data_IF_050218553797
#
_entry.id   IF_050218553797
#
_cell.length_a   1.000
_cell.length_b   1.000
_cell.length_c   1.000
_cell.angle_alpha   90.00
_cell.angle_beta   90.00
_cell.angle_gamma   90.00
#
_symmetry.space_group_name_H-M   'P 1'
#
loop_
_entity.id
_entity.type
_entity.pdbx_description
1 polymer ?
#
# COMPACT_ATOMS: atom_id res chain seq x y z
N UNK A 1 -0.40 14.23 -8.23
CA UNK A 1 -1.63 13.37 -8.12
C UNK A 1 -2.59 13.84 -6.97
N UNK A 2 -3.93 14.23 -6.74
CA UNK A 2 -5.02 14.61 -6.18
C UNK A 2 -4.66 13.09 -5.00
N UNK A 3 -4.86 13.16 -3.97
CA UNK A 3 -5.22 11.88 -2.61
C UNK A 3 -6.35 12.26 -2.36
N UNK A 4 -7.19 10.86 -2.06
CA UNK A 4 -8.44 10.67 -1.81
C UNK A 4 -8.17 10.62 0.04
N UNK A 5 -8.58 10.98 1.07
CA UNK A 5 -8.65 10.89 2.32
C UNK A 5 -9.65 10.54 2.68
N UNK A 6 -10.16 9.76 3.72
CA UNK A 6 -11.25 9.81 4.26
C UNK A 6 -11.24 9.86 5.43
N UNK A 7 -11.71 10.69 6.27
CA UNK A 7 -11.72 11.48 7.85
C UNK A 7 -13.28 11.28 8.46
N UNK A 8 -12.85 10.21 9.25
CA UNK A 8 -14.63 9.87 9.91
C UNK A 8 -14.27 9.97 11.13
N UNK A 9 -15.90 9.91 12.07
CA UNK A 9 -15.85 9.61 13.83
C UNK A 9 -16.16 8.22 13.75
N UNK A 10 -15.65 7.58 14.40
CA UNK A 10 -15.91 6.63 14.69
C UNK A 10 -15.82 6.21 16.13
N UNK A 11 -16.59 5.24 16.65
CA UNK A 11 -16.57 4.73 17.79
C UNK A 11 -16.04 3.41 18.05
N UNK A 12 -15.93 2.90 19.58
CA UNK A 12 -15.17 2.06 19.57
C UNK A 12 -15.63 0.40 18.67
N UNK A 13 -16.95 0.26 18.79
CA UNK A 13 -17.64 -0.46 18.19
C UNK A 13 -17.76 -0.63 16.58
N UNK A 14 -16.69 0.58 16.29
CA UNK A 14 -16.89 0.82 14.54
C UNK A 14 -17.99 1.21 14.08
N UNK A 15 -18.83 2.13 14.88
CA UNK A 15 -20.35 2.95 14.22
C UNK A 15 -19.90 4.28 13.99
N UNK A 16 -20.41 4.86 12.85
CA UNK A 16 -20.02 6.28 12.18
C UNK A 16 -21.98 6.90 11.90
N UNK A 17 -22.62 6.46 12.25
CA UNK A 17 -23.91 7.22 12.15
C UNK A 17 -23.94 7.98 12.94
N UNK A 18 -24.82 8.97 12.72
CA UNK A 18 -25.33 10.04 13.49
C UNK A 18 -24.48 11.10 13.97
N UNK A 19 -22.74 10.71 13.99
CA UNK A 19 -21.89 11.47 15.05
C UNK A 19 -22.26 13.10 15.66
N UNK A 20 -22.78 13.67 15.23
CA UNK A 20 -22.60 15.45 15.05
C UNK A 20 -24.18 15.28 15.76
N UNK A 21 -25.10 15.12 15.13
CA UNK A 21 -26.76 16.17 15.82
C UNK A 21 -28.04 14.63 15.74
N UNK A 22 -28.06 14.90 16.77
CA UNK A 22 -29.25 14.02 17.77
C UNK A 22 -30.23 13.49 16.63
N UNK A 23 -30.90 14.21 15.68
CA UNK A 23 -31.98 14.49 14.35
C UNK A 23 -30.62 13.75 13.10
N UNK A 24 -29.16 13.76 13.01
CA UNK A 24 -28.15 13.64 11.79
C UNK A 24 -28.76 12.39 11.04
N UNK A 25 -29.00 11.12 11.41
CA UNK A 25 -29.43 10.17 10.77
C UNK A 25 -29.96 9.16 12.09
N UNK A 26 -31.51 9.14 11.83
CA UNK A 26 -32.40 8.12 12.85
C UNK A 26 -32.71 6.85 11.93
N UNK A 27 -32.18 6.72 10.90
CA UNK A 27 -32.11 5.27 10.35
C UNK A 27 -31.84 4.06 11.35
N UNK A 28 -32.94 3.20 11.60
CA UNK A 28 -33.58 2.11 11.99
C UNK A 28 -33.21 2.25 13.49
N UNK A 29 -34.15 3.20 14.29
CA UNK A 29 -34.10 3.65 15.44
C UNK A 29 -32.84 3.95 15.77
N UNK A 30 -32.13 4.63 15.34
CA UNK A 30 -30.83 4.69 16.29
C UNK A 30 -30.94 5.85 17.30
N UNK A 31 -30.64 5.29 18.67
CA UNK A 31 -31.32 6.40 20.01
C UNK A 31 -30.03 7.32 20.32
N UNK A 32 -28.91 7.27 19.43
CA UNK A 32 -27.52 7.58 20.08
C UNK A 32 -26.72 8.77 19.05
N UNK A 33 -28.05 9.62 18.31
CA UNK A 33 -27.60 10.92 17.40
C UNK A 33 -26.33 12.25 18.59
N UNK A 34 -25.72 12.71 18.28
CA UNK A 34 -24.71 13.60 18.51
C UNK A 34 -23.88 12.80 19.48
N UNK A 35 -23.43 11.47 19.62
CA UNK A 35 -22.80 11.38 20.42
C UNK A 35 -20.76 11.58 20.59
N UNK A 36 -20.56 12.32 19.86
CA UNK A 36 -19.55 12.69 19.68
C UNK A 36 -18.99 13.98 20.98
N UNK A 37 -20.40 15.07 21.02
CA UNK A 37 -20.32 16.11 21.45
C UNK A 37 -19.34 16.03 22.89
N UNK A 38 -19.77 14.88 23.37
CA UNK A 38 -18.68 14.97 25.03
C UNK A 38 -17.02 15.11 25.01
N UNK A 39 -16.46 14.86 23.48
CA UNK A 39 -15.42 14.38 23.71
C UNK A 39 -15.46 15.89 22.26
N UNK A 40 -15.53 16.35 22.00
CA UNK A 40 -15.14 18.07 21.30
C UNK A 40 -14.14 18.59 21.84
N UNK A 41 -13.01 18.29 22.26
CA UNK A 41 -11.71 19.16 22.73
C UNK A 41 -11.09 19.80 21.49
N UNK A 42 -10.10 20.74 21.76
CA UNK A 42 -9.35 21.80 21.32
C UNK A 42 -8.57 21.00 20.20
N UNK A 43 -7.76 20.04 20.51
CA UNK A 43 -7.43 19.06 19.75
C UNK A 43 -7.98 18.58 18.65
N UNK A 44 -9.67 17.78 19.13
CA UNK A 44 -10.30 17.11 17.73
C UNK A 44 -10.87 18.55 17.13
N UNK A 45 -10.86 19.79 17.71
CA UNK A 45 -11.46 20.84 16.55
C UNK A 45 -10.28 21.45 15.86
N UNK A 46 -9.03 21.36 16.45
CA UNK A 46 -8.10 21.72 15.77
C UNK A 46 -7.65 20.96 13.96
N UNK A 47 -7.75 19.31 14.72
CA UNK A 47 -7.55 18.93 14.04
C UNK A 47 -8.48 18.52 12.61
N UNK A 48 -9.68 19.34 12.74
CA UNK A 48 -10.96 19.20 11.94
C UNK A 48 -10.70 20.17 11.03
N UNK A 49 -10.21 21.59 11.73
CA UNK A 49 -10.34 23.16 11.16
C UNK A 49 -8.90 22.58 10.42
N UNK A 50 -7.82 22.22 10.85
CA UNK A 50 -6.87 21.77 9.57
C UNK A 50 -7.09 21.13 8.82
N UNK A 51 -7.69 20.06 9.01
CA UNK A 51 -7.63 18.89 7.48
C UNK A 51 -8.65 19.57 7.06
N UNK A 52 -10.15 20.40 7.25
CA UNK A 52 -10.96 21.47 6.29
C UNK A 52 -9.61 22.58 5.47
N UNK A 53 -9.37 23.39 6.60
CA UNK A 53 -8.68 24.38 5.70
C UNK A 53 -7.80 24.21 4.64
N UNK A 54 -7.22 23.04 4.67
CA UNK A 54 -6.59 22.36 3.71
C UNK A 54 -6.49 21.36 2.67
N UNK A 55 -7.87 21.23 2.30
CA UNK A 55 -8.41 20.34 1.50
C UNK A 55 -8.35 20.95 0.36
N UNK A 56 -7.69 20.42 -0.53
CA UNK A 56 -8.10 20.89 -2.54
C UNK A 56 -9.74 20.74 -2.74
N UNK A 57 -10.23 20.04 -2.50
CA UNK A 57 -12.13 19.41 -2.55
C UNK A 57 -12.20 18.41 -1.92
N UNK A 58 -14.11 18.64 -1.51
CA UNK A 58 -14.04 17.58 -1.05
C UNK A 58 -15.36 16.89 -1.91
N UNK A 59 -15.43 15.51 -1.79
CA UNK A 59 -16.00 14.39 -1.81
C UNK A 59 -17.32 14.08 -1.44
N UNK A 60 -18.23 14.28 -1.69
CA UNK A 60 -19.49 14.23 -0.96
C UNK A 60 -20.66 13.35 -0.94
N UNK A 61 -21.25 12.51 0.02
CA UNK A 61 -22.52 11.81 -0.67
C UNK A 61 -23.54 12.61 -0.55
N UNK A 62 -25.00 12.46 -0.74
CA UNK A 62 -25.94 13.49 -0.84
C UNK A 62 -26.53 13.38 0.64
N UNK A 63 -26.39 12.94 1.75
CA UNK A 63 -26.77 12.81 2.94
C UNK A 63 -25.63 13.92 3.98
N UNK A 64 -24.39 13.33 3.74
CA UNK A 64 -23.49 14.82 4.19
C UNK A 64 -23.40 15.95 3.45
N UNK A 65 -23.98 15.99 1.78
CA UNK A 65 -23.80 17.38 1.36
C UNK A 65 -24.80 18.18 1.89
N UNK A 66 -25.91 17.55 2.20
CA UNK A 66 -27.25 18.16 2.78
C UNK A 66 -27.33 18.53 4.19
N UNK A 67 -26.84 17.92 4.90
CA UNK A 67 -26.06 18.00 6.35
C UNK A 67 -25.27 19.67 6.54
N UNK A 68 -24.34 19.34 5.35
CA UNK A 68 -23.10 20.41 5.12
C UNK A 68 -24.03 21.77 4.54
N UNK A 69 -25.01 21.45 3.41
CA UNK A 69 -25.16 23.18 2.89
C UNK A 69 -25.96 23.92 3.89
N UNK A 70 -26.77 23.15 5.28
CA UNK A 70 -27.31 24.00 6.20
C UNK A 70 -26.67 24.78 7.24
N UNK A 71 -24.94 24.48 7.68
CA UNK A 71 -24.34 25.06 8.35
C UNK A 71 -23.55 25.66 7.87
N UNK A 72 -23.41 25.77 6.89
CA UNK A 72 -21.96 26.19 5.82
C UNK A 72 -22.32 27.25 4.54
N UNK A 73 -23.48 27.36 4.17
CA UNK A 73 -24.08 27.96 3.10
C UNK A 73 -24.41 29.60 4.22
N UNK A 74 -24.83 29.91 5.07
CA UNK A 74 -25.75 30.53 5.95
C UNK A 74 -24.95 31.05 7.36
N UNK A 75 -23.39 30.81 7.51
CA UNK A 75 -22.73 31.11 8.57
C UNK A 75 -21.77 32.24 8.41
N UNK A 76 -21.05 33.12 9.10
CA UNK A 76 -20.37 33.97 8.91
C UNK A 76 -18.90 33.92 8.07
N UNK A 77 -18.24 34.51 7.19
CA UNK A 77 -17.78 34.10 6.49
C UNK A 77 -15.99 34.65 6.96
N UNK A 78 -16.25 35.01 7.84
CA UNK A 78 -15.31 34.93 8.87
C UNK A 78 -14.63 34.39 9.50
N UNK A 79 -14.79 33.32 9.60
CA UNK A 79 -14.34 31.79 10.20
C UNK A 79 -13.47 31.35 8.98
N UNK A 80 -12.36 30.91 9.01
CA UNK A 80 -11.25 30.46 8.11
C UNK A 80 -11.80 29.06 7.13
N UNK A 81 -11.99 28.27 8.46
CA UNK A 81 -13.19 27.07 7.87
C UNK A 81 -13.99 27.27 6.45
N UNK A 82 -14.93 28.26 7.25
CA UNK A 82 -16.26 28.22 6.42
C UNK A 82 -16.11 29.04 4.94
N UNK A 83 -15.12 29.89 5.46
CA UNK A 83 -14.33 30.63 3.91
C UNK A 83 -13.48 29.70 2.96
N UNK A 84 -12.51 28.79 3.86
CA UNK A 84 -12.22 27.52 3.10
C UNK A 84 -12.95 27.06 1.76
N UNK A 85 -14.23 26.11 3.02
CA UNK A 85 -15.37 25.48 2.61
C UNK A 85 -15.70 25.81 1.42
N UNK A 86 -16.50 27.34 1.28
CA UNK A 86 -17.07 27.96 0.66
C UNK A 86 -15.70 28.10 -0.97
N UNK A 87 -14.69 27.78 -0.84
CA UNK A 87 -13.95 28.09 -1.65
C UNK A 87 -13.92 27.24 -2.44
N UNK A 88 -13.90 26.23 -2.21
CA UNK A 88 -13.37 24.74 -2.83
C UNK A 88 -14.31 23.69 -3.55
N UNK A 89 -14.35 23.06 -4.31
CA UNK A 89 -15.08 22.37 -5.25
C UNK A 89 -15.26 21.60 -4.50
N UNK A 90 -16.60 21.13 -4.65
CA UNK A 90 -17.75 19.79 -3.94
C UNK A 90 -18.09 18.65 -5.19
N UNK A 91 -17.49 17.82 -4.85
CA UNK A 91 -17.94 16.92 -6.13
C UNK A 91 -19.10 16.19 -5.19
N UNK A 92 -19.95 16.15 -5.63
CA UNK A 92 -21.18 15.57 -5.43
C UNK A 92 -21.44 14.33 -5.40
N UNK A 93 -22.08 13.07 -5.12
CA UNK A 93 -22.10 11.63 -5.52
C UNK A 93 -23.65 11.75 -4.97
N UNK A 94 -24.56 11.81 -5.90
CA UNK A 94 -26.36 11.81 -5.51
C UNK A 94 -26.96 11.43 -7.09
N UNK A 95 -27.97 10.35 -7.10
CA UNK A 95 -28.55 9.98 -8.35
C UNK A 95 -29.78 10.57 -7.82
N UNK A 96 -30.22 11.24 -7.32
CA UNK A 96 -31.66 11.96 -6.36
C UNK A 96 -31.46 13.65 -6.66
N UNK A 97 -30.79 14.18 -5.77
CA UNK A 97 -30.30 15.57 -5.57
C UNK A 97 -29.92 15.78 -7.00
N UNK A 98 -30.28 16.84 -8.12
CA UNK A 98 -30.15 17.04 -9.46
C UNK A 98 -29.56 18.69 -9.46
N UNK A 99 -29.75 19.50 -8.10
CA UNK A 99 -29.90 20.77 -8.45
C UNK A 99 -29.12 20.96 -7.33
N UNK A 100 -27.80 21.00 -6.87
CA UNK A 100 -27.09 21.65 -5.69
C UNK A 100 -26.76 23.19 -5.72
N UNK A 101 -27.73 23.49 -4.56
CA UNK A 101 -27.19 25.01 -4.00
C UNK A 101 -25.75 25.99 -3.85
N UNK A 102 -25.36 25.10 -3.41
CA UNK A 102 -24.12 25.29 -2.28
C UNK A 102 -22.69 25.39 -3.58
N UNK A 103 -22.49 26.69 -3.72
CA UNK A 103 -21.21 27.58 -4.36
C UNK A 103 -19.69 25.86 -4.71
N UNK A 104 -19.78 25.59 -5.76
CA UNK A 104 -18.85 25.20 -6.46
C UNK A 104 -18.93 24.08 -6.48
N UNK A 105 -20.05 23.31 -6.45
CA UNK A 105 -20.77 22.01 -6.38
C UNK A 105 -20.52 21.76 -8.16
N UNK A 106 -20.25 20.69 -8.14
CA UNK A 106 -20.55 19.41 -9.50
C UNK A 106 -20.45 18.63 -9.00
N UNK A 107 -21.77 17.74 -9.92
CA UNK A 107 -21.90 16.77 -9.71
C UNK A 107 -21.48 15.59 -10.55
N UNK A 108 -21.18 14.42 -9.87
CA UNK A 108 -20.19 13.27 -10.70
C UNK A 108 -21.50 12.44 -11.44
N UNK A 109 -20.87 11.92 -12.47
CA UNK A 109 -21.34 10.72 -13.34
C UNK A 109 -21.60 9.51 -13.10
N UNK A 110 -22.76 8.70 -13.79
CA UNK A 110 -22.69 7.50 -12.82
C UNK A 110 -22.17 6.17 -12.62
N UNK A 111 -20.60 6.45 -13.42
CA UNK A 111 -19.19 5.67 -13.52
C UNK A 111 -18.59 6.54 -12.22
N UNK A 112 -18.68 6.11 -11.13
CA UNK A 112 -18.02 7.28 -10.31
C UNK A 112 -16.89 6.03 -9.93
N UNK A 113 -16.36 5.29 -9.95
CA UNK A 113 -15.13 4.87 -10.16
C UNK A 113 -13.96 5.60 -11.22
N UNK A 114 -14.55 6.37 -11.81
CA UNK A 114 -13.87 6.45 -13.86
C UNK A 114 -13.74 8.26 -13.46
N UNK A 115 -14.78 8.61 -12.79
CA UNK A 115 -14.91 10.24 -11.90
C UNK A 115 -14.12 10.30 -10.67
N UNK A 116 -13.62 9.27 -9.62
CA UNK A 116 -12.79 9.54 -9.14
C UNK A 116 -11.19 9.19 -9.17
N UNK A 117 -11.21 8.49 -10.50
CA UNK A 117 -9.70 8.07 -11.13
C UNK A 117 -9.17 9.49 -11.33
N UNK A 118 -10.43 10.11 -12.38
CA UNK A 118 -10.10 11.35 -13.32
C UNK A 118 -9.60 12.35 -11.82
N UNK A 119 -10.33 12.54 -10.56
CA UNK A 119 -10.04 13.63 -10.02
C UNK A 119 -8.65 13.63 -9.12
N UNK A 120 -8.38 12.15 -8.98
CA UNK A 120 -6.81 11.88 -8.71
C UNK A 120 -5.91 12.38 -9.76
N UNK A 121 -6.00 12.21 -10.70
CA UNK A 121 -4.96 12.62 -11.97
C UNK A 121 -5.02 13.91 -12.10
N UNK A 122 -6.13 14.54 -11.95
CA UNK A 122 -6.45 15.84 -12.41
C UNK A 122 -5.81 17.06 -11.15
N UNK A 123 -5.13 17.23 -10.56
CA UNK A 123 -4.38 17.90 -9.51
C UNK A 123 -3.47 17.43 -8.44
N UNK A 124 -3.48 18.20 -7.61
CA UNK A 124 -2.50 18.18 -6.43
C UNK A 124 -3.31 18.17 -5.30
N UNK A 125 -2.97 18.00 -4.10
CA UNK A 125 -3.58 17.80 -2.41
C UNK A 125 -4.58 17.18 -2.53
N UNK A 126 -5.68 17.34 -1.31
CA UNK A 126 -6.32 16.15 -0.76
C UNK A 126 -8.14 16.47 -1.06
N UNK A 127 -8.48 15.46 -1.41
CA UNK A 127 -10.02 15.22 -1.78
C UNK A 127 -10.27 14.63 -0.50
N UNK A 128 -10.92 15.33 0.07
CA UNK A 128 -11.70 15.15 1.15
C UNK A 128 -12.89 14.19 1.23
N UNK A 129 -13.33 13.08 2.63
CA UNK A 129 -14.21 12.57 2.64
C UNK A 129 -14.64 12.37 4.02
N UNK A 130 -15.97 13.04 4.25
CA UNK A 130 -16.48 13.11 5.59
C UNK A 130 -17.60 12.22 5.96
N UNK A 131 -17.90 11.93 4.89
CA UNK A 131 -19.01 10.41 4.90
C UNK A 131 -19.82 10.88 3.61
N UNK A 132 -21.22 9.91 2.92
CA UNK A 132 -21.67 8.87 3.78
C UNK A 132 -20.94 7.43 3.86
N UNK A 133 -21.17 7.18 5.11
CA UNK A 133 -20.75 5.67 5.08
C UNK A 133 -20.96 4.51 3.43
N UNK A 134 -22.11 4.91 3.39
CA UNK A 134 -22.25 4.25 1.55
C UNK A 134 -21.14 4.78 0.76
N UNK A 135 -20.72 6.01 0.77
CA UNK A 135 -19.40 6.48 -0.39
C UNK A 135 -18.44 6.04 0.24
N UNK A 136 -17.81 6.08 1.76
CA UNK A 136 -16.62 5.49 1.83
C UNK A 136 -16.41 3.96 2.06
N UNK A 137 -18.06 3.16 1.53
CA UNK A 137 -18.04 1.73 1.99
C UNK A 137 -17.47 1.57 -0.15
N UNK A 138 -17.91 2.15 -0.84
CA UNK A 138 -18.09 1.75 -2.49
C UNK A 138 -16.45 2.37 -2.47
N UNK A 139 -15.94 3.70 -2.12
CA UNK A 139 -14.22 3.95 -2.23
C UNK A 139 -13.47 2.99 -1.80
N UNK A 140 -13.72 2.72 -1.05
CA UNK A 140 -12.77 1.06 -0.04
C UNK A 140 -12.83 -0.10 -0.93
N UNK A 141 -13.99 -0.40 -1.28
CA UNK A 141 -14.04 -1.77 -1.99
C UNK A 141 -13.90 -1.53 -2.97
N UNK A 142 -13.22 -0.53 -4.01
CA UNK A 142 -12.63 -0.21 -5.49
C UNK A 142 -10.82 0.63 -5.37
N UNK A 143 -10.36 0.11 -3.84
CA UNK A 143 -9.10 0.85 -3.97
C UNK A 143 -8.78 2.14 -4.04
N UNK A 144 -9.96 2.96 -3.96
CA UNK A 144 -10.09 4.46 -4.42
C UNK A 144 -9.54 5.61 -2.95
N UNK A 145 -9.35 5.11 -1.90
CA UNK A 145 -8.90 5.41 -0.49
C UNK A 145 -7.45 5.82 -0.70
N UNK A 146 -6.91 6.73 -0.65
CA UNK A 146 -5.62 6.58 -0.16
C UNK A 146 -4.85 6.57 1.22
N UNK A 147 -5.39 7.14 1.85
CA UNK A 147 -5.57 7.28 3.81
C UNK A 147 -6.97 7.67 4.20
N UNK A 148 -6.58 6.64 5.35
CA UNK A 148 -7.96 7.17 6.36
C UNK A 148 -7.18 7.70 7.34
N UNK A 149 -7.93 8.67 7.79
CA UNK A 149 -7.53 9.48 9.08
C UNK A 149 -8.64 9.10 9.90
N UNK A 150 -8.90 8.19 11.28
CA UNK A 150 -9.92 7.86 12.04
C UNK A 150 -9.87 8.65 13.73
N UNK A 151 -10.66 9.75 13.91
CA UNK A 151 -10.71 10.12 14.89
C UNK A 151 -11.94 8.79 15.95
N UNK A 152 -11.60 8.15 16.47
CA UNK A 152 -11.50 7.49 17.47
C UNK A 152 -12.35 7.58 18.81
N UNK A 153 -13.51 8.12 19.17
CA UNK A 153 -13.83 8.19 20.12
C UNK A 153 -13.99 6.62 21.06
N UNK A 154 -13.79 7.29 22.74
CA UNK A 154 -13.66 6.22 23.70
C UNK A 154 -15.44 6.01 24.07
N UNK A 155 -15.98 5.53 23.47
CA UNK A 155 -17.15 5.54 23.58
C UNK A 155 -17.81 3.77 22.55
N UNK A 156 -19.03 3.00 23.72
CA UNK A 156 -19.56 2.15 22.79
C UNK A 156 -20.89 2.44 22.32
N UNK A 157 -21.51 2.03 21.20
CA UNK A 157 -22.55 2.64 20.82
C UNK A 157 -23.86 1.21 20.44
N UNK A 158 -23.55 0.07 20.49
CA UNK A 158 -24.37 -1.48 20.49
C UNK A 158 -24.84 -1.78 19.53
N UNK A 159 -25.01 -0.49 18.32
CA UNK A 159 -25.74 -0.94 17.15
C UNK A 159 -25.59 0.46 16.54
N UNK A 160 -26.14 0.36 15.10
CA UNK A 160 -25.96 1.00 13.88
C UNK A 160 -25.07 1.21 12.73
N UNK A 161 -25.17 2.29 11.65
CA UNK A 161 -24.03 2.21 10.59
C UNK A 161 -22.48 2.14 11.10
N UNK A 162 -21.49 0.71 10.41
CA UNK A 162 -20.68 0.49 10.27
C UNK A 162 -19.35 1.52 9.57
N UNK A 163 -18.51 1.80 9.69
CA UNK A 163 -17.79 2.26 8.58
C UNK A 163 -17.71 0.75 7.32
N UNK A 164 -16.97 -0.08 7.76
CA UNK A 164 -16.49 -1.20 7.07
C UNK A 164 -17.54 -2.39 7.64
N UNK A 165 -18.71 -2.80 6.57
CA UNK A 165 -19.30 -3.57 7.26
C UNK A 165 -18.56 -4.97 6.74
N UNK A 166 -19.55 -5.96 6.66
CA UNK A 166 -19.22 -7.40 6.62
C UNK A 166 -18.42 -7.76 4.78
N UNK A 167 -18.13 -6.60 4.52
CA UNK A 167 -17.89 -6.85 2.90
C UNK A 167 -16.20 -6.19 2.97
N UNK A 168 -15.75 -6.09 3.88
CA UNK A 168 -13.95 -6.32 4.58
C UNK A 168 -13.42 -7.38 4.47
N UNK A 169 -12.61 -7.99 3.56
CA UNK A 169 -11.75 -8.75 3.01
C UNK A 169 -10.49 -8.89 4.80
N UNK A 170 -9.81 -9.51 4.33
CA UNK A 170 -8.27 -9.52 5.12
C UNK A 170 -7.45 -8.06 4.36
N UNK A 171 -7.66 -7.29 5.20
CA UNK A 171 -6.70 -5.69 4.57
C UNK A 171 -5.87 -5.44 5.69
N UNK A 172 -4.67 -4.92 5.17
CA UNK A 172 -3.50 -4.73 5.99
C UNK A 172 -3.40 -3.41 5.69
N UNK A 173 -3.34 -2.93 7.47
CA UNK A 173 -2.57 -1.23 7.17
C UNK A 173 -1.47 -0.48 7.71
N UNK A 174 -0.97 0.30 7.78
CA UNK A 174 -0.34 1.03 8.61
C UNK A 174 -0.06 1.91 8.97
N UNK A 175 -0.45 2.30 10.50
CA UNK A 175 -0.04 3.49 10.84
C UNK A 175 1.10 4.52 10.58
N UNK A 176 0.40 5.73 9.78
CA UNK A 176 1.20 6.63 9.57
C UNK A 176 1.62 7.68 10.27
N UNK A 177 0.42 8.23 10.68
CA UNK A 177 0.50 9.36 12.23
C UNK A 177 -0.60 9.31 13.17
N UNK A 178 0.06 9.40 14.39
CA UNK A 178 -1.16 9.31 15.55
C UNK A 178 -0.91 9.82 16.67
N UNK A 179 -2.18 10.66 17.45
CA UNK A 179 -2.11 11.56 18.15
C UNK A 179 -3.24 11.06 19.14
N UNK A 180 -3.43 11.84 20.83
CA UNK A 180 -4.49 11.60 21.61
C UNK A 180 -4.88 12.88 22.25
N UNK A 181 -6.07 13.39 21.98
CA UNK A 181 -6.81 14.24 22.92
C UNK A 181 -6.98 14.25 23.56
N UNK A 182 -7.16 15.28 25.25
CA UNK A 182 -7.54 15.59 25.99
C UNK A 182 -8.81 14.79 26.43
N UNK A 183 -9.74 14.41 25.76
CA UNK A 183 -10.51 13.51 26.39
C UNK A 183 -10.85 12.15 25.62
N UNK A 184 -9.51 11.98 25.16
CA UNK A 184 -9.11 10.71 25.21
C UNK A 184 -9.29 10.17 23.75
N UNK A 185 -10.15 10.45 23.03
CA UNK A 185 -10.45 10.72 21.41
C UNK A 185 -9.01 10.25 20.59
N UNK A 186 -8.74 9.00 19.92
CA UNK A 186 -7.61 8.84 19.77
C UNK A 186 -7.61 9.15 18.12
N UNK A 187 -6.71 9.77 17.35
CA UNK A 187 -6.45 10.21 15.77
C UNK A 187 -5.35 9.34 15.34
N UNK A 188 -5.93 8.89 14.43
CA UNK A 188 -5.21 7.62 14.11
C UNK A 188 -5.01 7.83 12.16
N UNK A 189 -3.56 8.01 11.70
CA UNK A 189 -3.79 8.00 10.44
C UNK A 189 -3.13 6.34 9.62
N UNK A 190 -4.51 5.79 8.85
CA UNK A 190 -3.64 4.86 8.16
C UNK A 190 -3.94 4.79 6.79
N UNK A 191 -2.65 4.24 6.15
CA UNK A 191 -2.45 3.64 4.76
C UNK A 191 -2.61 2.63 4.36
N UNK A 192 -3.20 1.86 3.40
CA UNK A 192 -3.30 0.56 2.85
C UNK A 192 -1.91 0.04 3.16
N UNK A 193 -1.94 -1.12 4.01
CA UNK A 193 -0.54 -1.45 3.65
C UNK A 193 -0.72 -2.45 1.98
N UNK A 194 -0.56 -1.88 0.70
CA UNK A 194 -0.24 -2.53 -0.07
C UNK A 194 0.71 -3.65 -0.23
N UNK A 195 -0.03 -5.39 -0.19
CA UNK A 195 0.85 -6.04 -0.65
C UNK A 195 1.95 -5.80 -1.83
N UNK A 196 3.46 -5.53 -1.75
CA UNK A 196 4.22 -5.33 -2.55
C UNK A 196 3.36 -6.00 -4.66
N UNK A 197 3.55 -5.24 -5.15
CA UNK A 197 3.51 -5.87 -6.48
C UNK A 197 4.41 -6.81 -6.98
N UNK A 198 4.20 -7.74 -7.62
CA UNK A 198 5.56 -8.60 -8.20
C UNK A 198 6.24 -7.34 -9.38
N UNK A 199 7.23 -7.37 -8.61
CA UNK A 199 8.05 -6.62 -9.88
C UNK A 199 8.70 -7.29 -11.29
N UNK A 200 8.44 -6.71 -12.45
CA UNK A 200 8.60 -7.53 -13.60
C UNK A 200 10.01 -8.24 -13.51
N UNK A 201 11.07 -7.42 -13.19
CA UNK A 201 12.58 -7.97 -13.22
C UNK A 201 12.40 -9.59 -12.53
N UNK A 202 11.95 -9.66 -11.37
CA UNK A 202 11.68 -10.66 -10.25
C UNK A 202 10.93 -11.85 -10.79
N UNK A 203 9.79 -11.37 -11.56
CA UNK A 203 8.72 -12.10 -12.18
C UNK A 203 9.55 -12.74 -13.48
N UNK A 204 10.49 -12.31 -14.58
CA UNK A 204 10.82 -12.43 -15.44
C UNK A 204 11.95 -13.93 -14.43
N UNK A 205 13.09 -13.39 -13.49
CA UNK A 205 14.00 -14.16 -13.01
C UNK A 205 12.98 -15.72 -12.76
N UNK A 206 12.24 -15.49 -11.66
CA UNK A 206 11.28 -16.72 -11.57
C UNK A 206 10.60 -17.11 -12.92
N UNK A 207 10.62 -16.86 -13.41
CA UNK A 207 9.82 -18.07 -14.63
C UNK A 207 10.74 -18.91 -15.35
N UNK A 208 11.99 -17.86 -15.11
CA UNK A 208 13.66 -18.84 -16.30
C UNK A 208 13.95 -19.88 -14.76
N UNK A 209 13.83 -19.58 -13.70
CA UNK A 209 14.76 -19.70 -12.80
C UNK A 209 14.16 -21.09 -11.81
N UNK A 210 12.57 -21.01 -12.05
CA UNK A 210 12.02 -21.85 -10.95
C UNK A 210 12.53 -23.18 -11.33
N UNK A 211 12.11 -24.26 -10.26
CA UNK A 211 12.12 -25.54 -10.68
C UNK A 211 13.75 -26.07 -10.20
N UNK A 212 13.99 -27.58 -10.75
CA UNK A 212 14.85 -28.06 -9.44
C UNK A 212 16.02 -27.75 -10.64
N UNK A 213 17.42 -27.67 -10.60
CA UNK A 213 19.03 -27.78 -11.12
C UNK A 213 19.94 -28.35 -10.95
N UNK A 214 20.51 -29.33 -11.60
CA UNK A 214 21.51 -30.17 -11.24
C UNK A 214 22.74 -28.72 -11.65
N UNK A 215 23.75 -29.08 -10.41
CA UNK A 215 24.87 -28.02 -10.61
C UNK A 215 25.88 -28.91 -10.93
N UNK A 216 26.91 -28.39 -11.77
CA UNK A 216 28.44 -28.81 -11.50
C UNK A 216 29.13 -28.06 -12.34
N UNK A 217 30.41 -28.26 -11.58
CA UNK A 217 31.48 -27.03 -12.20
C UNK A 217 32.66 -27.92 -11.57
N UNK A 218 34.27 -27.44 -11.99
CA UNK A 218 35.42 -27.27 -11.14
C UNK A 218 35.30 -27.79 -9.66
N UNK A 219 35.67 -28.87 -8.91
CA UNK A 219 35.01 -29.06 -7.21
C UNK A 219 33.65 -28.68 -6.78
N UNK A 220 32.62 -28.58 -7.32
CA UNK A 220 31.62 -28.08 -7.44
C UNK A 220 30.57 -29.41 -8.00
N UNK A 221 29.50 -29.91 -7.03
CA UNK A 221 29.00 -30.68 -7.90
C UNK A 221 27.37 -30.60 -6.58
N UNK A 222 26.16 -30.13 -7.06
CA UNK A 222 25.12 -30.32 -6.35
C UNK A 222 23.64 -30.77 -7.19
N UNK A 223 22.96 -29.66 -6.02
CA UNK A 223 21.57 -29.53 -6.53
C UNK A 223 20.99 -27.92 -6.25
N UNK A 224 20.19 -27.20 -7.00
CA UNK A 224 19.63 -26.06 -6.60
C UNK A 224 17.61 -26.31 -6.83
N UNK A 225 17.24 -25.53 -5.81
CA UNK A 225 15.98 -25.52 -5.96
C UNK A 225 15.45 -24.28 -5.83
N UNK A 226 14.76 -23.96 -7.47
CA UNK A 226 14.20 -22.63 -7.26
C UNK A 226 12.68 -22.35 -7.01
N UNK A 227 12.41 -21.55 -5.91
CA UNK A 227 10.86 -21.24 -5.34
C UNK A 227 10.01 -20.02 -5.59
N UNK A 228 9.29 -19.66 -6.68
CA UNK A 228 8.91 -18.81 -5.82
C UNK A 228 7.50 -18.53 -4.89
N UNK A 229 7.59 -17.49 -3.98
CA UNK A 229 6.30 -17.11 -2.84
C UNK A 229 5.99 -16.23 -2.98
N UNK A 230 4.79 -16.43 -3.14
CA UNK A 230 3.98 -15.38 -3.92
C UNK A 230 4.18 -14.52 -5.15
N UNK A 231 4.74 -15.61 -6.13
CA UNK A 231 4.70 -15.53 -7.54
C UNK A 231 5.12 -14.06 -7.93
N UNK A 232 6.36 -14.14 -7.93
CA UNK A 232 7.25 -12.15 -8.18
C UNK A 232 7.52 -11.50 -7.43
N UNK A 233 7.26 -11.60 -6.15
CA UNK A 233 7.56 -11.12 -5.06
C UNK A 233 8.85 -11.57 -4.33
N UNK A 234 9.16 -13.00 -3.83
CA UNK A 234 10.12 -13.37 -3.29
C UNK A 234 10.93 -14.79 -4.34
N UNK A 235 11.80 -14.80 -4.76
CA UNK A 235 12.32 -16.04 -5.32
C UNK A 235 12.96 -16.57 -4.23
N UNK A 236 13.05 -17.79 -3.45
CA UNK A 236 14.28 -18.83 -2.67
C UNK A 236 14.76 -19.75 -3.51
N UNK A 237 16.10 -19.76 -3.29
CA UNK A 237 16.86 -20.84 -3.64
C UNK A 237 17.63 -21.37 -2.95
N UNK A 238 17.41 -22.73 -2.72
CA UNK A 238 17.74 -23.71 -1.63
C UNK A 238 18.69 -24.34 -2.56
N UNK A 239 19.78 -24.90 -2.15
CA UNK A 239 20.82 -25.63 -2.54
C UNK A 239 21.48 -26.62 -1.72
N UNK A 240 22.39 -27.62 -2.20
CA UNK A 240 22.68 -28.59 -1.76
C UNK A 240 23.73 -29.25 -2.22
N UNK A 241 25.37 -28.64 -1.75
CA UNK A 241 26.67 -28.55 -2.62
C UNK A 241 27.76 -29.59 -1.76
N UNK A 242 28.35 -30.30 -2.55
CA UNK A 242 29.22 -30.61 -2.19
C UNK A 242 30.62 -29.74 -2.76
N UNK A 243 31.20 -28.69 -2.18
CA UNK A 243 32.40 -27.69 -2.55
C UNK A 243 33.56 -28.50 -2.06
N UNK A 244 34.58 -28.99 -2.92
CA UNK A 244 35.85 -29.76 -2.71
C UNK A 244 35.49 -30.97 -1.69
N UNK A 245 34.74 -31.44 -2.00
CA UNK A 245 34.48 -32.91 -0.73
C UNK A 245 33.77 -32.39 0.52
N UNK A 246 33.52 -31.05 0.30
CA UNK A 246 32.64 -30.11 2.21
C UNK A 246 31.75 -30.37 1.27
N UNK A 247 29.97 -30.86 2.10
CA UNK A 247 28.79 -30.57 2.15
C UNK A 247 28.60 -29.06 2.24
N UNK A 248 28.03 -28.29 2.02
CA UNK A 248 27.24 -27.31 1.92
C UNK A 248 25.78 -26.52 2.08
N UNK A 249 25.23 -26.25 2.55
CA UNK A 249 23.60 -26.06 2.16
C UNK A 249 23.49 -24.68 2.14
N UNK A 250 23.28 -24.06 1.60
CA UNK A 250 22.60 -22.57 1.11
C UNK A 250 21.36 -22.56 0.82
N UNK A 251 21.04 -21.33 1.84
CA UNK A 251 19.71 -21.12 1.08
C UNK A 251 19.60 -19.15 1.01
N UNK A 252 19.01 -18.78 0.05
CA UNK A 252 19.05 -17.34 -0.87
C UNK A 252 17.65 -17.12 -0.84
N UNK A 253 17.46 -15.73 -0.68
CA UNK A 253 16.31 -15.10 -0.62
C UNK A 253 16.53 -13.87 -1.84
N UNK A 254 15.73 -13.52 -2.88
CA UNK A 254 16.06 -12.35 -3.77
C UNK A 254 14.63 -11.70 -3.35
N UNK A 255 14.76 -10.58 -3.43
CA UNK A 255 13.55 -9.50 -3.67
C UNK A 255 13.99 -8.48 -4.50
N UNK A 256 12.71 -7.50 -4.93
CA UNK A 256 13.14 -6.39 -5.69
C UNK A 256 13.25 -5.34 -4.41
N UNK A 257 14.08 -4.39 -4.76
CA UNK A 257 14.63 -3.21 -3.70
C UNK A 257 14.11 -1.95 -4.52
N UNK A 258 12.65 -1.40 -3.96
CA UNK A 258 12.12 -0.46 -4.57
C UNK A 258 13.07 0.52 -4.36
N UNK A 259 13.91 1.23 -3.74
CA UNK A 259 14.54 1.88 -3.42
C UNK A 259 15.77 2.38 -4.71
N UNK A 260 16.53 1.01 -4.84
CA UNK A 260 17.60 1.07 -6.01
C UNK A 260 17.25 0.63 -7.03
N UNK A 261 15.74 0.41 -7.24
CA UNK A 261 15.52 -1.02 -8.77
C UNK A 261 16.45 -1.82 -8.94
N UNK A 262 17.46 -2.26 -7.84
CA UNK A 262 17.86 -3.97 -8.50
C UNK A 262 16.81 -5.18 -7.68
N UNK A 263 17.52 -5.99 -7.89
CA UNK A 263 17.18 -7.51 -7.59
C UNK A 263 18.52 -7.52 -6.31
N UNK A 264 17.94 -8.06 -5.02
CA UNK A 264 18.95 -7.83 -3.97
C UNK A 264 18.87 -9.56 -3.65
N UNK A 265 19.77 -10.32 -3.35
CA UNK A 265 19.56 -11.84 -2.64
C UNK A 265 20.84 -11.53 -1.36
N UNK A 266 19.99 -12.34 -0.47
CA UNK A 266 20.86 -12.37 0.96
C UNK A 266 20.91 -13.85 0.80
N UNK A 267 22.55 -13.62 0.62
CA UNK A 267 22.32 -15.93 1.06
C UNK A 267 23.08 -15.74 1.95
N UNK A 268 22.75 -17.26 2.89
CA UNK A 268 23.84 -17.90 3.59
C UNK A 268 23.94 -19.41 3.79
N UNK A 269 24.94 -19.62 4.47
CA UNK A 269 25.35 -21.09 4.80
C UNK A 269 25.63 -21.39 5.86
N UNK A 270 26.04 -22.95 5.59
CA UNK A 270 26.10 -23.74 7.04
C UNK A 270 27.58 -23.98 7.42
N UNK A 271 28.22 -23.05 6.64
CA UNK A 271 29.74 -22.66 7.06
C UNK A 271 30.01 -20.92 7.78
N UNK A 272 28.47 -20.27 7.87
CA UNK A 272 28.38 -19.58 8.55
C UNK A 272 28.84 -18.20 7.47
N UNK A 273 28.75 -18.22 6.44
CA UNK A 273 28.68 -16.86 5.30
C UNK A 273 27.04 -16.60 5.43
N UNK A 274 27.28 -15.09 5.59
CA UNK A 274 26.18 -13.69 5.25
C UNK A 274 26.72 -13.06 4.16
N UNK A 275 25.86 -13.27 3.05
CA UNK A 275 26.53 -12.43 1.98
C UNK A 275 25.25 -11.49 1.06
N UNK A 276 25.78 -10.49 0.75
CA UNK A 276 24.37 -9.83 0.17
C UNK A 276 24.82 -9.80 -1.57
N UNK A 277 24.35 -9.89 -2.76
CA UNK A 277 24.22 -9.80 -3.89
C UNK A 277 23.04 -9.09 -4.72
N UNK A 278 23.22 -8.28 -5.96
CA UNK A 278 22.78 -7.79 -6.68
C UNK A 278 22.59 -8.83 -8.36
N UNK A 279 21.45 -9.03 -8.48
CA UNK A 279 21.17 -9.60 -9.52
C UNK A 279 20.41 -9.38 -10.82
N UNK A 280 21.20 -8.93 -12.08
CA UNK A 280 21.19 -8.64 -12.96
C UNK A 280 20.42 -8.98 -14.58
N UNK A 281 19.44 -9.78 -14.91
CA UNK A 281 19.17 -10.18 -16.18
C UNK A 281 18.97 -9.47 -17.45
N UNK A 282 19.74 -9.39 -18.18
CA UNK A 282 19.59 -8.80 -19.19
C UNK A 282 19.78 -9.32 -20.77
N UNK A 283 18.50 -9.89 -21.43
CA UNK A 283 18.37 -10.50 -22.18
C UNK A 283 18.87 -12.66 -21.81
N UNK A 284 19.65 -12.71 -22.39
CA UNK A 284 20.22 -14.37 -21.77
C UNK A 284 21.04 -14.32 -20.85
N UNK A 285 21.82 -12.94 -20.69
CA UNK A 285 22.70 -12.72 -19.98
C UNK A 285 22.23 -12.63 -18.30
N UNK A 286 22.69 -13.30 -17.49
CA UNK A 286 22.55 -12.99 -16.29
C UNK A 286 24.17 -12.51 -15.13
N UNK A 287 23.59 -11.55 -14.44
CA UNK A 287 25.38 -11.14 -13.52
C UNK A 287 25.12 -11.21 -12.21
N UNK A 288 25.61 -11.22 -11.71
CA UNK A 288 25.16 -11.61 -9.49
C UNK A 288 26.63 -10.99 -8.92
N UNK A 289 26.61 -10.01 -8.88
CA UNK A 289 27.62 -8.83 -8.00
C UNK A 289 27.51 -8.96 -6.77
N UNK A 290 28.31 -9.31 -5.96
CA UNK A 290 28.52 -8.92 -4.40
C UNK A 290 28.16 -7.54 -4.49
N UNK A 291 27.20 -7.12 -3.37
CA UNK A 291 26.84 -5.91 -2.93
C UNK A 291 27.90 -4.88 -2.10
N UNK A 292 28.43 -5.28 -1.90
CA UNK A 292 29.86 -4.85 -1.12
C UNK A 292 30.70 -3.97 -1.81
N UNK A 293 30.53 -2.85 -2.17
CA UNK A 293 30.54 -1.30 -2.79
C UNK A 293 32.78 -1.52 -2.86
N UNK A 294 33.39 -2.30 -2.43
CA UNK A 294 34.48 -2.93 -2.28
C UNK A 294 34.96 -4.09 -3.02
N UNK A 295 34.33 -4.94 -3.63
CA UNK A 295 34.38 -5.73 -4.27
C UNK A 295 33.95 -5.88 -5.74
N UNK A 296 34.93 -6.28 -6.49
CA UNK A 296 34.95 -6.14 -8.08
C UNK A 296 34.41 -7.67 -8.42
N UNK A 297 34.00 -8.65 -7.56
CA UNK A 297 33.80 -9.88 -7.26
C UNK A 297 32.30 -9.65 -8.16
N UNK A 298 32.45 -10.64 -9.29
CA UNK A 298 31.02 -11.08 -10.01
C UNK A 298 30.68 -12.33 -10.34
N UNK A 299 29.84 -13.26 -10.69
CA UNK A 299 29.18 -14.43 -11.97
C UNK A 299 28.82 -14.11 -12.74
N UNK A 300 28.90 -14.27 -14.09
CA UNK A 300 28.97 -13.75 -15.01
C UNK A 300 28.28 -15.08 -15.92
N UNK A 301 26.49 -15.47 -16.24
CA UNK A 301 26.58 -16.43 -16.92
C UNK A 301 25.56 -16.09 -17.99
N UNK A 302 25.35 -17.51 -18.83
CA UNK A 302 23.85 -17.18 -20.15
C UNK A 302 22.99 -18.33 -19.98
N UNK A 303 21.86 -17.77 -20.17
CA UNK A 303 20.62 -19.04 -20.43
C UNK A 303 21.26 -19.40 -21.93
N UNK A 304 20.56 -20.90 -22.19
CA UNK A 304 20.14 -20.97 -23.45
C UNK A 304 18.87 -20.48 -23.74
N UNK A 305 18.76 -21.43 -25.33
CA UNK A 305 17.39 -20.91 -25.70
C UNK A 305 16.15 -21.09 -25.13
N UNK A 306 16.32 -22.82 -24.31
CA UNK A 306 14.50 -23.06 -24.03
C UNK A 306 14.92 -22.55 -22.51
N UNK A 307 15.92 -21.79 -21.97
CA UNK A 307 15.87 -21.52 -20.49
C UNK A 307 16.39 -23.05 -19.68
N UNK A 308 16.56 -24.21 -20.26
CA UNK A 308 17.08 -25.44 -19.89
C UNK A 308 18.11 -25.93 -19.24
N UNK A 309 19.15 -24.71 -19.63
CA UNK A 309 20.09 -24.61 -19.03
C UNK A 309 21.09 -22.98 -19.05
N UNK A 310 21.17 -22.71 -17.98
CA UNK A 310 22.54 -21.57 -17.53
C UNK A 310 24.13 -22.33 -17.35
N UNK A 311 24.75 -21.35 -17.91
CA UNK A 311 26.18 -21.61 -17.81
C UNK A 311 27.00 -19.95 -17.26
N UNK A 312 28.17 -20.18 -16.41
CA UNK A 312 28.76 -18.64 -16.02
C UNK A 312 30.21 -19.22 -15.32
N UNK A 313 30.98 -18.12 -15.03
CA UNK A 313 32.21 -18.05 -14.47
C UNK A 313 32.25 -17.08 -13.00
N UNK A 314 32.60 -17.24 -12.31
CA UNK A 314 33.23 -16.55 -11.50
C UNK A 314 34.60 -15.50 -11.69
N UNK A 315 34.47 -14.33 -11.38
CA UNK A 315 35.50 -13.36 -11.61
C UNK A 315 35.85 -12.27 -10.14
N UNK A 316 36.85 -12.37 -10.09
CA UNK A 316 37.37 -12.39 -8.98
C UNK A 316 38.62 -10.98 -9.19
N UNK A 317 38.79 -9.95 -8.31
CA UNK A 317 39.80 -9.24 -8.38
C UNK A 317 41.49 -9.34 -8.52
N UNK A 318 41.28 -10.32 -7.84
CA UNK A 318 43.05 -10.68 -7.77
C UNK A 318 43.25 -12.05 -8.93
N UNK A 319 43.79 -11.23 -10.48
CA UNK A 319 44.15 -12.18 -12.06
C UNK A 319 44.64 -13.65 -11.93
N UNK A 320 44.81 -14.11 -10.45
CA UNK A 320 45.46 -15.85 -10.25
C UNK A 320 44.20 -16.40 -9.95
N UNK A 321 43.35 -16.64 -9.58
CA UNK A 321 42.07 -17.48 -9.29
C UNK A 321 41.71 -18.05 -10.93
N UNK A 322 41.55 -19.18 -10.86
CA UNK A 322 41.01 -20.10 -12.27
C UNK A 322 39.92 -19.66 -12.59
N UNK A 323 39.25 -19.25 -13.50
CA UNK A 323 37.82 -18.92 -14.20
C UNK A 323 37.27 -20.81 -14.42
N UNK A 324 36.46 -20.76 -12.86
CA UNK A 324 35.90 -21.55 -12.34
C UNK A 324 34.29 -21.84 -13.42
N UNK A 325 34.28 -22.68 -14.43
CA UNK A 325 32.71 -22.24 -15.20
C UNK A 325 31.97 -23.21 -14.68
N UNK A 326 30.53 -22.74 -14.12
CA UNK A 326 29.79 -24.01 -13.24
C UNK A 326 28.55 -24.14 -14.49
N UNK A 327 28.10 -24.81 -14.58
CA UNK A 327 26.93 -25.35 -15.33
C UNK A 327 25.57 -25.76 -14.27
N UNK A 328 24.44 -24.74 -14.51
CA UNK A 328 23.15 -25.39 -14.46
C UNK A 328 22.34 -26.19 -14.51
N UNK A 329 22.17 -27.15 -14.99
CA UNK A 329 20.97 -28.10 -15.91
C UNK A 329 19.49 -28.24 -15.39
N UNK A 330 18.76 -28.21 -15.78
CA UNK A 330 17.54 -28.20 -15.29
C UNK A 330 16.90 -29.66 -15.55
N UNK A 331 16.66 -30.52 -14.15
CA UNK A 331 16.32 -31.74 -13.56
C UNK A 331 14.28 -31.85 -14.11
N UNK A 332 14.44 -32.25 -14.58
CA UNK A 332 12.78 -32.85 -15.33
C UNK A 332 12.09 -33.58 -14.25
#
# INVERSE_FOLDING_TARGET
MSRVVVINFISLDGIVQAPLRADEDADGDFAHGGWVQPFMDETVATFMGNATSKAAGLLLGRRTYENFVVDWEQTDATDPAIAAMNRIPKYLVSQTLTDPSWNNTVRLGPDLRAEVERLRGGGDGEIVVFGSGELVRFLHQHDLVDEYRLLIFPVLLGGGKRMFADTAGLINFRLTDSQVSDSGVTINSYQRAHSALPNPKLVELTERMSGQWRVNGPGIDGRAEYKSLRDGLLLVMNVDFVVNGTEMKVIQHITHDPDTDVLRAHYMDTMGDDSTYEWVLDGQNLRVSLSDKASDTFFEASFNDDNSEYAGTWHYPDDDVPEERIVYSRIE
#
